data_IF_742263450327
#
_entry.id   IF_742263450327
#
_cell.length_a   1.000
_cell.length_b   1.000
_cell.length_c   1.000
_cell.angle_alpha   90.00
_cell.angle_beta   90.00
_cell.angle_gamma   90.00
#
_symmetry.space_group_name_H-M   'P 1'
#
loop_
_entity.id
_entity.type
_entity.pdbx_description
1 polymer ?
#
# COMPACT_ATOMS: atom_id res chain seq x y z
N UNK A 1 17.01 25.50 -56.64
CA UNK A 1 17.88 25.08 -55.26
C UNK A 1 16.60 24.20 -54.38
N UNK A 2 16.55 22.90 -53.96
CA UNK A 2 16.10 22.28 -52.97
C UNK A 2 16.36 22.53 -51.72
N UNK A 3 15.82 22.70 -50.65
CA UNK A 3 16.25 22.56 -49.16
C UNK A 3 15.31 20.91 -48.58
N UNK A 4 16.83 20.52 -48.05
CA UNK A 4 16.59 19.65 -47.41
C UNK A 4 16.35 19.50 -45.79
N UNK A 5 15.17 18.98 -45.69
CA UNK A 5 14.53 18.62 -44.33
C UNK A 5 15.60 17.92 -43.63
N UNK A 6 16.02 18.15 -42.48
CA UNK A 6 17.05 17.39 -41.58
C UNK A 6 16.18 16.74 -40.24
N UNK A 7 15.80 15.17 -40.17
CA UNK A 7 15.14 14.30 -39.31
C UNK A 7 15.68 15.05 -37.60
N UNK A 8 15.28 14.78 -36.68
CA UNK A 8 15.77 14.80 -35.16
C UNK A 8 16.30 13.92 -34.72
N UNK A 9 17.33 13.86 -34.93
CA UNK A 9 18.56 12.65 -34.33
C UNK A 9 18.18 12.04 -32.45
N UNK A 10 17.69 10.99 -32.44
CA UNK A 10 17.54 10.44 -30.70
C UNK A 10 18.55 10.34 -30.35
N UNK A 11 19.12 11.24 -29.13
CA UNK A 11 20.68 11.04 -28.17
C UNK A 11 20.48 9.47 -27.64
N UNK A 12 21.23 8.58 -28.17
CA UNK A 12 21.80 7.25 -27.38
C UNK A 12 22.40 7.00 -26.36
N UNK A 13 23.30 8.37 -25.73
CA UNK A 13 23.70 8.39 -25.00
C UNK A 13 23.41 8.34 -22.98
N UNK A 14 21.74 8.67 -23.55
CA UNK A 14 21.36 8.93 -21.63
C UNK A 14 21.06 7.51 -20.75
N UNK A 15 20.94 6.66 -22.06
CA UNK A 15 20.36 5.07 -21.57
C UNK A 15 21.75 3.86 -20.36
N UNK A 16 22.77 4.70 -21.17
CA UNK A 16 24.13 3.92 -20.29
C UNK A 16 24.36 4.50 -18.96
N UNK A 17 24.03 5.45 -18.31
CA UNK A 17 24.79 5.96 -17.11
C UNK A 17 23.67 5.31 -15.98
N UNK A 18 22.32 4.17 -16.18
CA UNK A 18 22.37 3.94 -15.53
C UNK A 18 22.47 2.18 -14.95
N UNK A 19 23.75 2.14 -14.95
CA UNK A 19 24.10 0.47 -15.67
C UNK A 19 25.18 0.34 -14.06
N UNK A 20 25.68 1.37 -13.61
CA UNK A 20 27.17 1.35 -12.54
C UNK A 20 26.94 1.45 -11.27
N UNK A 21 25.43 1.89 -10.59
CA UNK A 21 25.73 1.56 -9.18
C UNK A 21 24.78 0.05 -8.80
N UNK A 22 24.92 -0.84 -9.66
CA UNK A 22 24.20 -2.37 -9.07
C UNK A 22 25.52 -3.19 -8.96
N UNK A 23 26.63 -2.93 -8.49
CA UNK A 23 27.41 -3.94 -7.66
C UNK A 23 28.49 -3.75 -6.66
N UNK A 24 27.96 -4.89 -5.41
CA UNK A 24 28.50 -5.27 -4.78
C UNK A 24 27.34 -5.13 -3.50
N UNK A 25 26.44 -6.33 -3.30
CA UNK A 25 26.83 -7.23 -2.15
C UNK A 25 26.47 -8.77 -2.53
N UNK A 26 27.12 -9.58 -2.89
CA UNK A 26 26.72 -10.93 -2.74
C UNK A 26 27.24 -11.76 -2.17
N UNK A 27 27.15 -12.40 -0.78
CA UNK A 27 27.88 -13.34 0.32
C UNK A 27 26.85 -14.34 0.47
N UNK A 28 27.29 -15.40 0.26
CA UNK A 28 26.01 -16.72 0.39
C UNK A 28 26.40 -17.05 2.16
N UNK A 29 25.11 -16.39 2.95
CA UNK A 29 24.89 -16.74 4.12
C UNK A 29 24.13 -18.13 4.18
N UNK A 30 25.14 -19.29 5.22
CA UNK A 30 24.33 -20.59 5.64
C UNK A 30 23.41 -20.70 6.32
N UNK A 31 22.77 -21.60 6.34
CA UNK A 31 21.56 -22.18 7.33
C UNK A 31 22.31 -22.25 8.53
N UNK A 32 21.94 -21.59 9.76
CA UNK A 32 21.64 -21.83 11.16
C UNK A 32 20.21 -22.05 11.52
N UNK A 33 20.05 -23.56 11.66
CA UNK A 33 18.86 -23.58 12.17
C UNK A 33 18.61 -23.33 13.75
N UNK A 34 17.91 -22.46 14.81
CA UNK A 34 17.88 -22.14 16.07
C UNK A 34 16.55 -22.44 16.09
N UNK A 35 16.12 -23.70 17.25
CA UNK A 35 14.95 -24.05 17.77
C UNK A 35 14.92 -23.30 18.83
N UNK A 36 14.00 -22.19 19.31
CA UNK A 36 13.24 -22.05 20.88
C UNK A 36 11.97 -22.14 20.66
N UNK A 37 11.25 -23.06 21.30
CA UNK A 37 9.56 -22.54 21.26
C UNK A 37 9.23 -21.61 22.15
N UNK A 38 8.23 -20.94 22.28
CA UNK A 38 7.07 -20.19 22.92
C UNK A 38 6.16 -19.56 21.88
N UNK A 39 4.71 -20.32 22.59
CA UNK A 39 3.42 -20.08 21.94
C UNK A 39 3.13 -18.99 21.56
N UNK A 40 2.75 -19.24 20.16
CA UNK A 40 2.02 -17.60 19.76
C UNK A 40 1.42 -18.56 18.55
N UNK A 41 -0.28 -19.01 18.61
CA UNK A 41 -0.98 -19.18 17.96
C UNK A 41 -1.04 -18.05 16.41
N UNK A 42 -0.30 -18.65 15.45
CA UNK A 42 -0.23 -18.11 13.58
C UNK A 42 0.40 -18.99 12.84
N UNK A 43 -0.72 -19.70 12.41
CA UNK A 43 -0.85 -20.90 11.74
C UNK A 43 0.10 -20.70 10.36
N UNK A 44 1.09 -21.50 9.84
CA UNK A 44 2.15 -21.72 8.77
C UNK A 44 2.95 -20.49 8.62
N UNK A 45 4.63 -21.20 9.39
CA UNK A 45 5.76 -20.27 9.04
C UNK A 45 5.80 -20.19 7.51
N UNK A 46 5.60 -19.00 7.34
CA UNK A 46 6.01 -18.29 6.00
C UNK A 46 7.27 -17.44 5.95
N UNK A 47 7.99 -18.29 5.34
CA UNK A 47 9.56 -17.51 5.58
C UNK A 47 9.55 -16.67 5.17
N UNK A 48 9.26 -15.42 5.64
CA UNK A 48 9.30 -13.99 5.52
C UNK A 48 10.69 -13.79 5.16
N UNK A 49 10.86 -12.79 3.90
CA UNK A 49 12.38 -11.51 3.96
C UNK A 49 12.61 -10.73 5.12
N UNK A 50 13.31 -11.19 6.26
CA UNK A 50 13.31 -9.89 7.13
C UNK A 50 13.85 -8.40 6.65
N UNK A 51 14.57 -8.39 5.46
CA UNK A 51 14.92 -7.38 5.27
C UNK A 51 13.59 -7.29 3.91
N UNK A 52 12.77 -7.67 3.70
CA UNK A 52 11.76 -6.65 3.37
C UNK A 52 10.54 -5.94 4.52
N UNK A 53 10.92 -4.78 4.26
CA UNK A 53 10.28 -3.63 4.72
C UNK A 53 8.68 -3.84 4.67
N UNK A 54 8.06 -4.17 3.20
CA UNK A 54 6.85 -4.57 3.40
C UNK A 54 6.65 -6.03 3.63
N UNK A 55 7.45 -6.81 4.16
CA UNK A 55 6.41 -8.16 4.52
C UNK A 55 5.39 -8.25 5.14
N UNK A 56 4.42 -9.12 4.94
CA UNK A 56 3.13 -8.96 5.83
C UNK A 56 3.26 -9.19 7.41
N UNK A 57 3.90 -9.49 8.09
CA UNK A 57 3.90 -9.45 9.34
C UNK A 57 4.45 -7.64 9.78
N UNK A 58 5.20 -6.80 8.74
CA UNK A 58 5.32 -5.53 8.96
C UNK A 58 4.21 -4.43 8.80
N UNK A 59 3.46 -4.75 7.38
CA UNK A 59 2.26 -4.03 7.09
C UNK A 59 1.27 -4.47 7.90
N UNK A 60 1.01 -5.91 8.43
CA UNK A 60 -0.31 -5.69 9.51
C UNK A 60 0.24 -5.55 11.22
N UNK A 61 1.43 -5.31 11.64
CA UNK A 61 1.51 -4.30 12.16
C UNK A 61 1.64 -2.80 12.26
N UNK A 62 2.24 -2.41 10.59
CA UNK A 62 2.02 -0.83 10.32
C UNK A 62 0.17 -0.46 10.70
N UNK A 63 -0.18 -1.15 10.17
CA UNK A 63 -1.66 -1.36 9.85
C UNK A 63 -2.34 -1.04 11.55
N UNK A 64 -2.02 -1.70 12.57
CA UNK A 64 -3.06 -1.84 13.83
C UNK A 64 -2.28 -0.53 14.28
N UNK A 65 -1.06 0.05 14.19
CA UNK A 65 -0.76 1.55 14.74
C UNK A 65 -1.94 2.22 14.29
N UNK A 66 -2.37 2.00 12.92
CA UNK A 66 -3.41 3.21 12.49
C UNK A 66 -4.78 3.35 13.35
N UNK A 67 -4.69 2.06 14.00
CA UNK A 67 -5.63 1.79 14.72
C UNK A 67 -5.14 2.39 16.11
N UNK A 68 -4.14 1.96 16.84
CA UNK A 68 -3.74 2.60 17.96
C UNK A 68 -3.47 3.78 18.28
N UNK A 69 -3.29 4.55 17.34
CA UNK A 69 -1.81 5.53 17.35
C UNK A 69 -2.78 6.68 17.01
N UNK A 70 -2.98 6.19 15.42
CA UNK A 70 -3.48 7.32 14.44
C UNK A 70 -4.68 7.80 14.28
N UNK A 71 -5.77 6.93 15.15
CA UNK A 71 -6.92 7.22 15.05
C UNK A 71 -7.42 7.11 16.73
N UNK A 72 -6.94 7.73 18.09
CA UNK A 72 -6.99 7.85 19.25
C UNK A 72 -6.72 9.25 18.75
N UNK A 73 -4.95 9.51 18.55
CA UNK A 73 -5.00 11.27 17.89
C UNK A 73 -6.38 12.15 17.08
N UNK A 74 -6.76 11.22 15.72
CA UNK A 74 -7.79 11.90 15.16
C UNK A 74 -9.55 11.85 16.26
N UNK A 75 -9.53 11.13 17.10
CA UNK A 75 -10.83 11.59 18.17
C UNK A 75 -9.87 13.19 19.09
N UNK A 76 -9.27 13.05 19.36
CA UNK A 76 -8.67 14.08 19.91
C UNK A 76 -8.99 15.35 19.40
N UNK A 77 -8.04 15.25 18.26
CA UNK A 77 -8.77 16.39 16.76
C UNK A 77 -10.16 16.90 17.34
N UNK A 78 -11.36 15.97 17.17
CA UNK A 78 -12.37 15.77 17.06
C UNK A 78 -13.34 16.58 18.35
N UNK A 79 -12.20 15.97 19.10
CA UNK A 79 -12.83 16.51 20.81
C UNK A 79 -12.83 17.55 20.70
N UNK A 80 -11.71 18.02 20.32
CA UNK A 80 -11.01 19.35 20.53
C UNK A 80 -11.65 20.69 19.86
N UNK A 81 -12.16 20.35 18.61
CA UNK A 81 -13.44 21.15 17.69
C UNK A 81 -14.50 20.87 18.24
N UNK A 82 -15.06 19.75 18.27
CA UNK A 82 -16.55 20.28 19.53
C UNK A 82 -16.34 20.25 20.26
N UNK A 83 -15.55 20.71 21.62
CA UNK A 83 -15.19 21.84 22.72
C UNK A 83 -15.66 23.76 22.13
N UNK A 84 -14.70 24.04 21.23
CA UNK A 84 -14.87 25.02 20.70
C UNK A 84 -16.08 25.46 19.72
N UNK A 85 -16.65 24.29 19.51
CA UNK A 85 -18.56 25.23 19.10
C UNK A 85 -19.01 25.00 19.80
N UNK A 86 -19.30 24.87 20.98
CA UNK A 86 -20.27 24.58 22.29
C UNK A 86 -20.81 23.10 22.36
N UNK A 87 -20.03 22.56 22.00
CA UNK A 87 -20.00 20.81 22.31
C UNK A 87 -21.05 20.07 22.68
N UNK A 88 -21.91 20.01 21.51
CA UNK A 88 -23.02 18.85 21.13
C UNK A 88 -22.24 18.10 20.99
N UNK A 89 -22.57 16.72 21.72
CA UNK A 89 -22.50 15.53 21.19
C UNK A 89 -23.07 14.78 19.99
N UNK A 90 -23.49 15.54 19.32
CA UNK A 90 -24.55 15.37 17.82
C UNK A 90 -23.01 15.82 16.94
N UNK A 91 -22.45 16.69 16.88
CA UNK A 91 -21.35 17.31 16.16
C UNK A 91 -20.20 16.06 16.03
N UNK A 92 -19.61 15.69 17.44
CA UNK A 92 -18.63 15.13 17.73
C UNK A 92 -18.83 13.53 16.90
N UNK A 93 -20.29 13.24 16.87
CA UNK A 93 -20.93 11.85 16.51
C UNK A 93 -20.71 11.94 14.76
N UNK A 94 -21.06 12.92 14.41
CA UNK A 94 -21.00 13.44 12.82
C UNK A 94 -20.13 13.64 12.35
N UNK A 95 -18.69 14.10 13.07
CA UNK A 95 -17.40 14.04 12.49
C UNK A 95 -16.48 12.79 12.98
N UNK A 96 -16.83 11.50 13.62
CA UNK A 96 -16.56 10.47 13.94
C UNK A 96 -16.99 9.77 12.24
N UNK A 97 -18.08 9.57 12.23
CA UNK A 97 -18.94 9.50 10.71
C UNK A 97 -18.25 10.07 9.58
N UNK A 98 -18.01 11.10 9.73
CA UNK A 98 -17.35 11.20 8.20
C UNK A 98 -16.21 11.09 8.44
N UNK A 99 -15.26 10.96 9.14
CA UNK A 99 -13.80 10.39 9.52
C UNK A 99 -13.70 8.48 9.26
N UNK A 100 -15.07 8.12 10.02
CA UNK A 100 -14.72 6.96 9.14
C UNK A 100 -14.80 6.19 7.94
N UNK A 101 -16.18 7.28 7.28
CA UNK A 101 -16.25 7.04 6.04
C UNK A 101 -14.92 7.40 5.16
N UNK A 102 -14.20 8.31 5.32
CA UNK A 102 -12.94 8.90 5.11
C UNK A 102 -12.16 7.59 4.76
N UNK A 103 -12.22 6.98 5.80
CA UNK A 103 -11.47 5.69 5.79
C UNK A 103 -11.60 5.20 4.99
N UNK A 104 -12.78 4.56 4.87
CA UNK A 104 -13.06 3.14 4.10
C UNK A 104 -12.59 3.63 2.82
N UNK A 105 -13.30 4.99 2.33
CA UNK A 105 -12.87 5.65 0.77
C UNK A 105 -11.46 5.49 0.45
N UNK A 106 -10.55 5.84 1.35
CA UNK A 106 -9.28 5.82 0.94
C UNK A 106 -8.52 5.19 0.72
N UNK A 107 -8.93 3.60 1.86
CA UNK A 107 -8.41 2.48 1.38
C UNK A 107 -9.26 1.41 0.15
N UNK A 108 -10.31 1.61 0.03
CA UNK A 108 -10.75 1.13 -1.24
C UNK A 108 -10.02 2.13 -2.71
N UNK A 109 -9.80 3.43 -2.58
CA UNK A 109 -9.67 3.97 -3.51
C UNK A 109 -8.00 3.47 -3.56
N UNK A 110 -7.04 3.26 -2.56
CA UNK A 110 -5.43 2.88 -2.81
C UNK A 110 -5.67 1.10 -3.61
N UNK A 111 -6.76 0.66 -2.83
CA UNK A 111 -6.47 -0.89 -3.67
C UNK A 111 -6.68 -0.75 -4.97
N UNK A 112 -7.96 0.15 -5.09
CA UNK A 112 -8.24 0.34 -7.08
C UNK A 112 -6.86 0.78 -7.76
N UNK A 113 -6.33 1.92 -7.03
CA UNK A 113 -5.44 2.72 -7.81
C UNK A 113 -3.81 1.46 -7.87
N UNK A 114 -3.74 0.65 -7.05
CA UNK A 114 -2.74 -0.01 -7.19
C UNK A 114 -3.24 -1.23 -8.23
N UNK A 115 -4.19 -1.74 -7.88
CA UNK A 115 -4.61 -2.85 -9.38
C UNK A 115 -4.53 -2.25 -10.31
N UNK A 116 -4.85 -1.06 -10.72
CA UNK A 116 -4.52 -0.41 -12.30
C UNK A 116 -3.29 -0.61 -12.38
N UNK A 117 -2.35 0.25 -11.44
CA UNK A 117 -1.03 -0.30 -11.83
C UNK A 117 -0.38 -1.66 -11.74
N UNK A 118 -0.60 -2.28 -10.90
CA UNK A 118 -0.43 -3.94 -11.04
C UNK A 118 -0.65 -4.36 -12.30
N UNK A 119 -2.29 -3.76 -13.05
CA UNK A 119 -2.32 -4.52 -14.58
C UNK A 119 -1.49 -3.74 -15.87
N UNK A 120 -1.42 -2.65 -15.16
CA UNK A 120 -0.10 -1.58 -16.14
C UNK A 120 0.96 -2.27 -16.53
N UNK A 121 1.51 -2.68 -14.74
CA UNK A 121 3.07 -3.42 -14.98
C UNK A 121 2.75 -4.64 -15.79
N UNK A 122 1.91 -5.39 -15.82
CA UNK A 122 1.85 -6.77 -16.30
C UNK A 122 2.07 -6.60 -17.81
N UNK A 123 0.84 -5.09 -18.34
CA UNK A 123 0.93 -4.97 -19.76
C UNK A 123 2.09 -4.80 -20.34
N UNK A 124 3.11 -3.72 -19.46
CA UNK A 124 4.65 -3.47 -19.80
C UNK A 124 5.18 -4.49 -20.06
N UNK A 125 5.21 -5.76 -18.88
CA UNK A 125 6.22 -7.03 -19.55
C UNK A 125 5.76 -8.14 -20.20
N UNK A 126 4.43 -7.76 -20.92
CA UNK A 126 3.63 -8.28 -21.67
C UNK A 126 3.13 -10.08 -20.73
N UNK A 127 2.72 -9.45 -19.51
CA UNK A 127 2.16 -10.61 -18.97
C UNK A 127 0.86 -10.92 -19.19
N UNK A 128 0.64 -11.40 -20.54
CA UNK A 128 -1.03 -11.76 -20.42
C UNK A 128 -1.05 -13.37 -19.86
N UNK A 129 -2.13 -13.57 -20.09
CA UNK A 129 -2.46 -15.22 -19.40
C UNK A 129 -2.29 -16.13 -20.53
N UNK A 130 -1.89 -15.96 -21.81
CA UNK A 130 -1.08 -16.87 -22.46
C UNK A 130 0.14 -17.58 -22.01
N UNK A 131 -0.02 -18.70 -20.99
CA UNK A 131 0.89 -19.67 -20.71
C UNK A 131 2.32 -19.92 -21.37
N UNK A 132 3.10 -18.64 -21.07
CA UNK A 132 4.78 -18.43 -21.38
C UNK A 132 5.06 -17.44 -20.38
N UNK A 133 5.30 -17.17 -19.55
CA UNK A 133 5.92 -15.83 -18.77
C UNK A 133 7.36 -16.90 -19.04
N UNK A 134 8.31 -15.86 -19.37
CA UNK A 134 9.65 -16.78 -19.28
C UNK A 134 10.06 -15.81 -17.51
N UNK A 135 10.67 -16.65 -16.91
CA UNK A 135 10.74 -16.50 -15.55
C UNK A 135 11.52 -14.73 -15.26
N UNK A 136 12.48 -14.88 -16.27
CA UNK A 136 12.85 -13.34 -16.02
C UNK A 136 11.77 -11.93 -16.13
N UNK A 137 10.77 -12.21 -17.13
CA UNK A 137 9.61 -11.45 -16.98
C UNK A 137 8.92 -10.92 -15.42
N UNK A 138 8.69 -12.32 -14.88
CA UNK A 138 8.02 -12.19 -13.68
C UNK A 138 9.16 -11.87 -12.42
N UNK A 139 10.61 -11.84 -12.34
CA UNK A 139 11.38 -11.64 -11.40
C UNK A 139 11.25 -9.88 -12.18
N UNK A 140 11.53 -9.22 -13.29
CA UNK A 140 11.09 -7.69 -13.50
C UNK A 140 9.90 -7.57 -12.77
N UNK A 141 8.88 -8.22 -13.15
CA UNK A 141 7.64 -7.08 -12.32
C UNK A 141 7.80 -7.14 -11.01
N UNK A 142 8.21 -8.30 -10.00
CA UNK A 142 8.47 -8.46 -8.55
C UNK A 142 9.20 -7.36 -7.95
N UNK A 143 10.28 -7.38 -8.91
CA UNK A 143 11.54 -6.01 -8.73
C UNK A 143 10.60 -4.45 -8.59
N UNK A 144 9.79 -4.39 -10.43
CA UNK A 144 9.00 -3.12 -10.39
C UNK A 144 8.23 -3.00 -9.09
N UNK A 145 7.76 -3.94 -8.62
CA UNK A 145 6.40 -3.76 -7.42
C UNK A 145 7.23 -3.50 -5.88
N UNK A 146 8.42 -4.25 -5.63
CA UNK A 146 9.10 -3.57 -4.50
C UNK A 146 9.38 -2.28 -4.50
N UNK A 147 10.02 -2.18 -5.82
CA UNK A 147 10.52 -0.79 -5.90
C UNK A 147 9.01 0.46 -5.48
N UNK A 148 8.57 0.55 -6.26
CA UNK A 148 6.68 0.67 -6.33
C UNK A 148 6.81 1.09 -4.32
N UNK A 149 6.60 -0.23 -4.35
CA UNK A 149 6.62 -0.63 -2.50
C UNK A 149 7.20 1.04 -1.80
N UNK A 150 8.78 0.39 -1.94
CA UNK A 150 9.62 1.35 -1.10
C UNK A 150 9.81 2.67 -1.55
N UNK A 151 9.36 3.57 -2.75
CA UNK A 151 8.61 4.64 -3.39
C UNK A 151 7.97 4.46 -1.79
N UNK A 152 6.78 4.33 -2.28
CA UNK A 152 5.35 4.82 -1.14
C UNK A 152 6.16 4.59 0.24
N UNK A 153 7.13 3.97 0.82
CA UNK A 153 7.11 3.83 1.98
C UNK A 153 8.44 5.02 2.25
N UNK A 154 8.68 5.10 1.64
CA UNK A 154 10.12 6.38 2.12
C UNK A 154 9.83 7.80 2.12
N UNK A 155 8.92 7.67 0.78
CA UNK A 155 9.07 9.31 0.13
C UNK A 155 7.71 9.78 0.88
N UNK A 156 7.85 11.25 1.57
CA UNK A 156 7.00 12.12 1.98
C UNK A 156 5.67 12.02 1.11
N UNK A 157 4.40 10.64 1.44
CA UNK A 157 3.59 10.96 0.68
C UNK A 157 2.49 12.07 1.30
N UNK A 158 1.81 12.60 0.61
CA UNK A 158 0.88 13.78 0.70
C UNK A 158 -0.21 13.67 -0.82
N UNK A 159 -0.93 12.68 -0.95
CA UNK A 159 -1.92 13.03 -1.76
C UNK A 159 -3.24 13.10 -1.57
N UNK A 160 -3.44 13.26 0.01
CA UNK A 160 -5.03 13.18 0.35
C UNK A 160 -5.79 14.55 0.05
N UNK A 161 -5.08 15.62 -0.10
CA UNK A 161 -5.86 16.53 -1.23
C UNK A 161 -6.28 16.44 -2.54
N UNK A 162 -5.52 15.32 -2.95
CA UNK A 162 -5.83 15.34 -4.45
C UNK A 162 -6.86 14.52 -4.49
N UNK A 163 -6.20 13.19 -4.11
CA UNK A 163 -7.46 11.80 -3.73
C UNK A 163 -8.60 12.17 -3.12
N UNK A 164 -8.62 13.10 -1.88
CA UNK A 164 -9.58 14.29 -1.66
C UNK A 164 -11.09 15.32 -3.07
N UNK A 165 -10.07 15.63 -3.80
CA UNK A 165 -10.82 16.04 -4.97
C UNK A 165 -11.37 14.95 -5.88
N UNK A 166 -10.48 14.25 -6.11
CA UNK A 166 -10.88 13.01 -7.43
C UNK A 166 -12.22 12.49 -6.02
N UNK A 167 -12.27 12.00 -5.21
CA UNK A 167 -13.06 11.45 -4.54
C UNK A 167 -15.04 12.24 -4.31
N UNK A 168 -14.90 13.72 -4.78
CA UNK A 168 -15.64 14.49 -5.02
C UNK A 168 -16.27 15.09 -3.24
N UNK A 169 -15.23 14.94 -2.54
CA UNK A 169 -15.23 15.25 -0.90
C UNK A 169 -14.29 16.64 -0.68
N UNK A 170 -15.27 17.22 0.28
CA UNK A 170 -14.76 18.47 1.01
C UNK A 170 -14.44 18.07 2.82
N UNK A 171 -13.83 16.84 2.72
CA UNK A 171 -13.67 16.68 4.40
C UNK A 171 -12.41 17.85 5.12
N UNK A 172 -12.67 17.81 6.25
CA UNK A 172 -12.04 19.06 6.98
C UNK A 172 -10.64 18.50 6.97
N UNK A 173 -9.74 19.55 7.17
CA UNK A 173 -7.94 19.43 7.06
C UNK A 173 -7.84 18.85 7.92
N UNK A 174 -8.02 18.37 9.33
CA UNK A 174 -7.47 17.77 10.52
C UNK A 174 -7.98 16.99 10.15
N UNK A 175 -8.89 15.79 9.07
CA UNK A 175 -8.43 14.57 8.74
C UNK A 175 -7.17 13.96 7.64
N UNK A 176 -6.63 15.37 7.00
CA UNK A 176 -5.80 14.76 6.22
C UNK A 176 -4.60 13.81 6.52
N UNK A 177 -3.75 13.85 7.63
CA UNK A 177 -2.76 13.20 8.25
C UNK A 177 -3.06 11.72 8.18
N UNK A 178 -4.73 11.55 8.86
CA UNK A 178 -4.92 10.10 9.25
C UNK A 178 -5.37 9.73 7.65
N UNK A 179 -5.79 10.26 6.46
CA UNK A 179 -6.29 9.79 5.24
C UNK A 179 -5.01 9.75 4.22
N UNK A 180 -3.79 10.68 4.68
CA UNK A 180 -2.32 10.24 4.02
C UNK A 180 -1.84 8.78 4.50
N UNK A 181 -1.79 8.33 5.79
CA UNK A 181 -1.04 7.20 6.39
C UNK A 181 -1.89 5.67 6.25
N UNK A 182 -3.76 6.37 5.39
CA UNK A 182 -4.01 5.50 5.87
C UNK A 182 -4.36 4.90 4.15
N UNK A 183 -4.13 6.15 3.27
CA UNK A 183 -4.32 5.92 1.86
C UNK A 183 -2.50 5.11 1.88
N UNK A 184 -1.30 5.73 1.89
CA UNK A 184 -0.17 4.94 1.88
C UNK A 184 0.05 3.49 2.41
N UNK A 185 -0.72 2.93 3.49
CA UNK A 185 -1.20 1.81 4.01
C UNK A 185 -1.88 1.26 3.35
N UNK A 186 -2.76 1.38 2.41
CA UNK A 186 -3.93 0.76 1.53
C UNK A 186 -3.07 0.36 0.33
N UNK A 187 -2.52 1.43 -0.36
CA UNK A 187 -1.22 0.89 -1.50
C UNK A 187 -0.39 0.24 -0.74
N UNK A 188 0.12 0.12 0.34
CA UNK A 188 1.44 -0.93 0.61
C UNK A 188 0.70 -2.51 0.65
N UNK A 189 -0.21 -2.93 1.19
CA UNK A 189 -1.45 -3.78 1.81
C UNK A 189 -1.52 -4.09 -0.19
N UNK A 190 -2.15 -3.19 -0.86
CA UNK A 190 -3.08 -3.82 -2.29
C UNK A 190 -1.56 -4.01 -2.82
N UNK A 191 -0.48 -3.92 -2.60
CA UNK A 191 1.02 -4.28 -3.53
C UNK A 191 1.24 -5.69 -3.07
N UNK A 192 1.17 -5.98 -1.72
CA UNK A 192 1.68 -7.31 -1.44
C UNK A 192 1.45 -8.44 -2.33
N UNK A 193 1.65 -9.67 -1.98
CA UNK A 193 1.30 -10.92 -2.36
C UNK A 193 0.92 -12.18 -1.60
N UNK A 194 -0.14 -12.47 -1.68
CA UNK A 194 -1.20 -11.90 -1.95
C UNK A 194 -1.70 -10.90 -1.80
N UNK A 195 -2.64 -9.62 -2.06
CA UNK A 195 -2.97 -8.40 -1.65
C UNK A 195 -3.84 -8.82 0.11
N UNK A 196 -3.32 -8.16 0.70
CA UNK A 196 -3.54 -8.00 1.91
C UNK A 196 -5.33 -7.05 2.24
N UNK A 197 -6.10 -8.14 2.20
CA UNK A 197 -7.50 -6.47 2.02
C UNK A 197 -8.35 -6.58 3.44
N UNK A 198 -9.08 -5.44 3.27
CA UNK A 198 -9.92 -4.96 4.65
C UNK A 198 -11.39 -5.53 4.75
N UNK A 199 -11.44 -6.61 5.71
CA UNK A 199 -12.49 -7.42 5.65
C UNK A 199 -13.97 -6.26 6.47
N UNK A 200 -14.21 -5.30 5.55
CA UNK A 200 -16.02 -4.42 5.83
C UNK A 200 -17.18 -4.83 6.75
N UNK A 201 -17.25 -6.12 6.38
CA UNK A 201 -18.50 -6.49 6.73
C UNK A 201 -18.54 -7.67 8.30
N UNK A 202 -17.04 -7.91 8.17
CA UNK A 202 -17.00 -8.09 9.75
C UNK A 202 -16.99 -6.93 11.00
N UNK A 203 -18.45 -7.45 11.54
CA UNK A 203 -18.94 -6.69 13.13
C UNK A 203 -17.60 -6.02 13.46
N UNK A 204 -17.79 -4.33 13.80
CA UNK A 204 -16.66 -4.04 14.48
C UNK A 204 -16.62 -4.63 15.82
N UNK A 205 -15.89 -5.00 16.49
CA UNK A 205 -15.69 -5.65 17.88
C UNK A 205 -15.71 -4.16 18.43
N UNK A 206 -16.44 -4.71 19.80
CA UNK A 206 -16.68 -3.38 20.56
C UNK A 206 -15.83 -2.42 21.11
N UNK A 207 -14.81 -1.89 20.43
CA UNK A 207 -13.87 -0.61 20.89
C UNK A 207 -14.44 0.21 20.11
N UNK A 208 -15.09 0.50 18.94
CA UNK A 208 -15.60 1.48 18.36
C UNK A 208 -14.31 1.97 17.11
N UNK A 209 -13.74 1.40 17.21
CA UNK A 209 -12.33 1.50 16.24
C UNK A 209 -12.93 1.33 14.68
N UNK A 210 -12.32 2.49 13.52
CA UNK A 210 -12.97 2.03 12.16
C UNK A 210 -12.31 1.23 11.23
N UNK A 211 -10.89 0.65 11.55
CA UNK A 211 -10.33 -0.69 11.39
C UNK A 211 -10.77 -1.77 11.16
N UNK A 212 -11.44 -2.41 9.96
CA UNK A 212 -11.77 -3.71 10.30
C UNK A 212 -10.31 -4.38 10.39
N UNK A 213 -10.34 -5.99 10.90
CA UNK A 213 -9.19 -6.98 10.45
C UNK A 213 -9.25 -7.15 8.53
N UNK A 214 -7.59 -7.60 8.51
CA UNK A 214 -7.41 -8.07 7.28
C UNK A 214 -7.70 -9.36 7.43
N UNK A 215 -8.43 -9.76 6.01
CA UNK A 215 -8.42 -11.52 5.28
C UNK A 215 -7.20 -10.88 4.19
N UNK A 216 -6.59 -12.32 4.62
CA UNK A 216 -5.80 -12.56 3.17
C UNK A 216 -7.08 -12.76 1.74
N UNK A 217 -6.24 -11.80 0.68
CA UNK A 217 -7.27 -11.83 -0.57
C UNK A 217 -7.13 -13.68 -1.43
N UNK A 218 -7.99 -13.98 -2.11
CA UNK A 218 -7.88 -15.53 -2.82
C UNK A 218 -6.62 -14.94 -3.72
N UNK A 219 -5.56 -15.58 -3.45
CA UNK A 219 -4.50 -16.09 -4.63
C UNK A 219 -5.36 -16.17 -5.74
N UNK A 220 -5.37 -16.19 -6.86
CA UNK A 220 -5.75 -17.01 -7.93
C UNK A 220 -4.61 -18.11 -8.13
N UNK A 221 -5.39 -19.19 -7.26
CA UNK A 221 -4.87 -20.71 -7.16
C UNK A 221 -5.19 -21.01 -8.51
N UNK A 222 -4.15 -21.69 -9.02
CA UNK A 222 -4.69 -21.87 -10.62
C UNK A 222 -5.04 -23.73 -9.98
N UNK A 223 -6.06 -23.20 -10.80
CA UNK A 223 -7.25 -24.78 -10.47
C UNK A 223 -6.63 -25.85 -11.30
N UNK A 224 -5.88 -26.78 -10.54
CA UNK A 224 -6.14 -28.33 -11.01
C UNK A 224 -7.25 -28.39 -11.52
N UNK A 225 -7.41 -28.95 -12.29
CA UNK A 225 -8.03 -30.10 -12.89
C UNK A 225 -8.49 -30.04 -14.47
#
# INVERSE_FOLDING_TARGET
MKRHMTDPQIDHDAITANSSYLTKVHTPCRKISVEASGEIGCSSKIFEDVNNPCRESELRKSYEKLGLNAWPKCLQKIKGISKTRRGDPADEKNEKEIAERMIKRVFKKALIDMEKKKEAMKTLFNLSDSAVHNKKQLQCMEMAVQNLQRLILYEKFTHYQDINKELGNNHPGYLCELADDCYKQGCLMALHDPPLILDWNKKKDHCGCPFPPIKLGEGHDGESI
#
